data_IF_110854045687
#
_entry.id   IF_110854045687
#
_cell.length_a   1.000
_cell.length_b   1.000
_cell.length_c   1.000
_cell.angle_alpha   90.00
_cell.angle_beta   90.00
_cell.angle_gamma   90.00
#
_symmetry.space_group_name_H-M   'P 1'
#
loop_
_entity.id
_entity.type
_entity.pdbx_description
1 polymer ?
#
# COMPACT_ATOMS: atom_id res chain seq x y z
N UNK A 1 -1.55 -32.52 7.09
CA UNK A 1 -0.35 -32.43 8.74
C UNK A 1 0.38 -31.16 7.74
N UNK A 2 0.32 -30.05 9.25
CA UNK A 2 0.61 -28.74 9.23
C UNK A 2 2.36 -29.20 9.13
N UNK A 3 3.02 -28.65 8.17
CA UNK A 3 4.27 -28.72 8.47
C UNK A 3 4.64 -27.83 9.96
N UNK A 4 5.78 -29.04 10.62
CA UNK A 4 6.27 -28.03 11.67
C UNK A 4 6.69 -26.90 11.28
N UNK A 5 6.26 -25.71 12.05
CA UNK A 5 7.06 -23.99 11.80
C UNK A 5 8.14 -24.06 12.96
N UNK A 6 9.36 -24.05 12.04
CA UNK A 6 10.88 -23.01 12.53
C UNK A 6 10.19 -21.75 12.82
N UNK A 7 9.99 -21.02 13.82
CA UNK A 7 9.99 -19.84 13.56
C UNK A 7 11.31 -19.07 13.58
N UNK A 8 12.23 -19.97 13.91
CA UNK A 8 13.81 -18.97 13.96
C UNK A 8 14.19 -18.95 12.60
N UNK A 9 14.02 -20.15 11.41
CA UNK A 9 13.91 -19.93 10.23
C UNK A 9 13.62 -19.29 9.04
N UNK A 10 13.99 -18.10 9.06
CA UNK A 10 13.46 -16.71 8.18
C UNK A 10 13.08 -17.25 6.66
N UNK A 11 13.65 -18.79 5.84
CA UNK A 11 13.61 -18.43 4.36
C UNK A 11 12.33 -19.82 4.64
N UNK A 12 11.82 -20.48 5.68
CA UNK A 12 10.69 -21.12 5.78
C UNK A 12 9.57 -20.44 6.36
N UNK A 13 9.61 -18.90 7.00
CA UNK A 13 8.28 -18.31 6.86
C UNK A 13 8.18 -17.50 5.86
N UNK A 14 9.38 -16.78 4.94
CA UNK A 14 9.00 -16.50 4.03
C UNK A 14 8.71 -17.08 2.77
N UNK A 15 8.94 -18.63 2.51
CA UNK A 15 8.27 -19.49 2.12
C UNK A 15 6.40 -19.84 2.41
N UNK A 16 6.09 -19.79 3.38
CA UNK A 16 4.81 -20.25 4.01
C UNK A 16 3.94 -18.58 3.29
N UNK A 17 4.36 -17.39 3.51
CA UNK A 17 3.92 -15.92 3.35
C UNK A 17 3.80 -16.28 2.09
N UNK A 18 5.06 -16.74 1.01
CA UNK A 18 4.63 -16.40 -0.52
C UNK A 18 3.52 -17.39 -0.67
N UNK A 19 3.63 -18.47 -0.33
CA UNK A 19 2.27 -19.45 -0.45
C UNK A 19 1.10 -19.35 0.08
N UNK A 20 0.73 -18.34 0.88
CA UNK A 20 -0.03 -17.92 1.29
C UNK A 20 -0.94 -16.66 0.13
N UNK A 21 0.43 -15.72 0.36
CA UNK A 21 -0.05 -14.50 -1.21
C UNK A 21 -0.49 -15.07 -2.11
N UNK A 22 0.13 -15.96 -2.81
CA UNK A 22 -0.24 -17.03 -4.29
C UNK A 22 -1.85 -17.39 -4.23
N UNK A 23 -1.86 -18.34 -2.81
CA UNK A 23 -3.16 -18.81 -2.75
C UNK A 23 -4.40 -18.04 -2.48
N UNK A 24 -4.36 -16.48 -2.02
CA UNK A 24 -4.98 -15.64 -1.45
C UNK A 24 -5.28 -14.53 -3.24
N UNK A 25 -3.94 -14.38 -3.96
CA UNK A 25 -4.35 -13.77 -5.59
C UNK A 25 -5.12 -14.85 -6.40
N UNK A 26 -4.71 -16.26 -6.18
CA UNK A 26 -5.49 -17.11 -6.92
C UNK A 26 -6.85 -17.39 -7.02
N UNK A 27 -7.23 -17.02 -4.95
CA UNK A 27 -8.59 -17.59 -5.46
C UNK A 27 -9.52 -16.53 -5.82
N UNK A 28 -8.90 -14.87 -5.71
CA UNK A 28 -9.01 -13.68 -5.79
C UNK A 28 -9.49 -13.67 -7.86
N UNK A 29 -8.47 -14.24 -8.34
CA UNK A 29 -8.30 -14.23 -9.79
C UNK A 29 -9.90 -15.36 -10.04
N UNK A 30 -10.20 -16.54 -9.50
CA UNK A 30 -11.29 -17.54 -9.93
C UNK A 30 -12.91 -17.00 -9.18
N UNK A 31 -12.49 -15.72 -8.50
CA UNK A 31 -13.84 -14.95 -8.05
C UNK A 31 -14.09 -13.90 -8.64
N UNK A 32 -13.12 -13.31 -9.25
CA UNK A 32 -13.00 -12.47 -10.45
C UNK A 32 -13.46 -13.14 -11.81
N UNK A 33 -13.57 -14.01 -12.24
CA UNK A 33 -13.75 -14.96 -13.31
C UNK A 33 -13.02 -14.21 -14.94
N UNK A 34 -13.05 -12.95 -14.80
CA UNK A 34 -12.49 -12.65 -16.30
C UNK A 34 -11.61 -12.04 -16.43
N UNK A 35 -10.67 -11.66 -16.80
CA UNK A 35 -9.19 -10.86 -17.34
C UNK A 35 -9.56 -9.18 -16.85
N UNK A 36 -10.66 -8.81 -17.38
CA UNK A 36 -11.28 -7.33 -17.33
C UNK A 36 -11.60 -7.19 -16.05
N UNK A 37 -11.63 -8.01 -15.43
CA UNK A 37 -12.72 -7.97 -13.93
C UNK A 37 -11.43 -7.86 -13.14
N UNK A 38 -10.60 -8.77 -13.17
CA UNK A 38 -9.22 -8.79 -12.48
C UNK A 38 -8.31 -7.63 -12.54
N UNK A 39 -8.00 -7.12 -14.06
CA UNK A 39 -7.37 -5.57 -14.28
C UNK A 39 -8.10 -4.61 -13.89
N UNK A 40 -9.46 -4.45 -13.36
CA UNK A 40 -10.19 -3.63 -13.05
C UNK A 40 -9.81 -3.98 -11.33
N UNK A 41 -9.63 -4.89 -10.88
CA UNK A 41 -9.64 -4.72 -9.18
C UNK A 41 -8.48 -4.41 -8.68
N UNK A 42 -7.02 -5.01 -9.51
CA UNK A 42 -6.07 -4.37 -9.59
C UNK A 42 -5.75 -2.78 -9.26
N UNK A 43 -6.48 -2.34 -10.53
CA UNK A 43 -6.25 -0.87 -10.82
C UNK A 43 -6.96 -0.39 -9.47
N UNK A 44 -8.40 -0.44 -8.75
CA UNK A 44 -9.06 0.02 -7.99
C UNK A 44 -7.83 -0.49 -6.73
N UNK A 45 -7.42 -1.10 -6.22
CA UNK A 45 -6.09 -1.50 -5.75
C UNK A 45 -4.99 -0.57 -5.51
N UNK A 46 -4.57 -0.01 -6.03
CA UNK A 46 -3.52 0.80 -6.81
C UNK A 46 -4.26 2.11 -6.52
N UNK A 47 -5.26 2.28 -6.94
CA UNK A 47 -5.75 3.86 -6.76
C UNK A 47 -6.15 3.96 -5.39
N UNK A 48 -6.69 2.76 -4.75
CA UNK A 48 -7.36 3.17 -3.24
C UNK A 48 -5.78 3.30 -2.65
N UNK A 49 -4.67 3.01 -2.06
CA UNK A 49 -3.70 3.21 -2.30
C UNK A 49 -2.68 4.10 -2.39
N UNK A 50 -2.88 5.26 -3.74
CA UNK A 50 -2.21 6.26 -4.04
C UNK A 50 -3.06 7.31 -3.30
N UNK A 51 -4.08 7.40 -3.37
CA UNK A 51 -4.97 8.28 -2.92
C UNK A 51 -5.04 8.41 -1.14
N UNK A 52 -5.38 7.49 -0.65
CA UNK A 52 -5.10 7.44 1.02
C UNK A 52 -3.74 7.97 0.93
N UNK A 53 -2.73 7.62 0.92
CA UNK A 53 -1.15 7.72 1.03
C UNK A 53 -1.10 9.48 0.30
N UNK A 54 -1.70 10.09 -0.45
CA UNK A 54 -1.63 11.00 -1.50
C UNK A 54 -2.40 12.49 0.14
N UNK A 55 -3.47 12.05 0.37
CA UNK A 55 -3.92 12.88 1.23
C UNK A 55 -2.81 12.81 2.46
N UNK A 56 -2.65 12.09 3.03
CA UNK A 56 -1.72 12.33 4.00
C UNK A 56 -0.59 12.34 3.50
N UNK A 57 0.37 12.78 2.88
CA UNK A 57 1.34 13.37 1.90
C UNK A 57 1.52 14.58 1.76
N UNK A 58 -0.09 15.44 1.22
CA UNK A 58 -0.28 16.75 1.40
C UNK A 58 -0.55 17.37 2.86
N UNK A 59 -0.89 16.54 3.94
CA UNK A 59 -0.82 17.01 4.95
C UNK A 59 0.33 17.20 5.55
N UNK A 60 1.17 16.06 5.60
CA UNK A 60 2.47 15.74 6.13
C UNK A 60 2.90 17.32 5.50
N UNK A 61 3.25 17.89 4.28
CA UNK A 61 4.09 18.77 3.54
C UNK A 61 3.57 19.97 3.92
N UNK A 62 2.51 20.11 4.26
CA UNK A 62 1.60 21.77 5.28
C UNK A 62 2.10 21.81 6.42
N UNK A 63 2.64 20.40 6.99
CA UNK A 63 2.85 20.96 8.61
C UNK A 63 4.30 20.98 8.18
N UNK A 64 5.04 20.22 7.46
CA UNK A 64 6.22 20.31 7.35
C UNK A 64 7.07 21.98 7.35
N UNK A 65 6.21 22.60 5.92
CA UNK A 65 6.22 23.80 5.71
C UNK A 65 6.27 24.74 6.86
N UNK A 66 5.18 24.71 7.75
CA UNK A 66 4.86 25.41 8.80
C UNK A 66 6.06 25.20 10.34
N UNK A 67 6.41 24.03 10.10
CA UNK A 67 7.21 23.69 10.77
C UNK A 67 8.44 24.29 10.60
N UNK A 68 9.04 24.38 10.03
CA UNK A 68 10.32 24.72 9.29
C UNK A 68 10.29 26.28 8.87
N UNK A 69 9.13 26.83 8.80
CA UNK A 69 9.27 28.45 8.88
C UNK A 69 9.04 29.07 10.22
N UNK A 70 8.44 28.38 10.88
CA UNK A 70 8.50 28.54 12.76
C UNK A 70 9.93 28.34 13.31
N UNK A 71 10.92 28.31 12.52
CA UNK A 71 12.43 28.03 12.91
C UNK A 71 13.50 28.66 12.40
N UNK A 72 13.19 30.32 12.90
CA UNK A 72 13.67 31.47 12.59
C UNK A 72 15.47 31.55 13.22
N UNK A 73 15.14 30.72 13.99
CA UNK A 73 16.94 30.59 14.88
C UNK A 73 17.60 29.83 14.15
N UNK A 74 17.48 28.60 12.91
CA UNK A 74 17.99 27.38 12.49
C UNK A 74 19.07 28.06 11.74
N UNK A 75 20.46 27.95 11.50
CA UNK A 75 21.36 28.40 10.90
C UNK A 75 21.57 27.92 9.83
N UNK A 76 20.63 26.79 9.60
CA UNK A 76 20.41 26.57 7.96
C UNK A 76 19.71 26.53 6.99
N UNK A 77 19.38 26.79 5.77
CA UNK A 77 18.63 27.78 5.00
C UNK A 77 17.69 26.40 4.67
N UNK A 78 16.32 27.37 5.23
CA UNK A 78 14.27 26.97 5.63
C UNK A 78 14.41 25.92 4.38
N UNK A 79 14.69 26.53 3.09
CA UNK A 79 14.30 25.93 1.75
C UNK A 79 14.73 24.88 1.37
N UNK A 80 16.15 24.27 1.31
CA UNK A 80 17.27 23.68 1.41
C UNK A 80 16.42 22.43 1.93
N UNK A 81 16.75 22.78 3.38
CA UNK A 81 15.87 22.05 4.98
C UNK A 81 14.55 21.23 4.21
N UNK A 82 13.23 22.07 4.27
CA UNK A 82 12.30 21.55 3.41
C UNK A 82 12.54 20.78 1.85
N UNK A 83 13.56 20.77 1.36
CA UNK A 83 13.33 20.05 0.36
C UNK A 83 13.96 18.65 0.57
N UNK A 84 14.97 18.58 1.31
CA UNK A 84 15.28 17.50 1.89
C UNK A 84 14.40 16.49 2.83
N UNK A 85 13.90 17.51 3.78
CA UNK A 85 12.80 16.42 4.62
C UNK A 85 11.35 15.88 3.82
N UNK A 86 11.08 16.65 2.82
CA UNK A 86 9.98 16.61 1.74
C UNK A 86 10.48 15.39 0.91
N UNK A 87 11.78 15.47 0.34
CA UNK A 87 12.14 14.26 -0.26
C UNK A 87 12.25 12.46 0.17
N UNK A 88 12.76 12.85 1.80
CA UNK A 88 12.53 11.97 2.71
C UNK A 88 11.20 10.83 2.90
N UNK A 89 9.95 12.44 2.65
CA UNK A 89 8.87 11.92 3.15
C UNK A 89 8.30 11.37 1.55
N UNK A 90 8.54 11.86 0.68
CA UNK A 90 7.65 11.54 -0.17
C UNK A 90 8.50 9.71 -0.87
N UNK A 91 10.07 9.34 -0.42
CA UNK A 91 10.52 7.90 -0.55
C UNK A 91 9.81 7.32 0.51
N UNK A 92 8.84 7.79 1.45
CA UNK A 92 8.68 6.80 2.63
C UNK A 92 7.57 6.74 2.28
N UNK A 93 6.45 7.61 0.85
CA UNK A 93 5.15 7.45 0.64
C UNK A 93 5.60 6.40 -0.24
N UNK A 94 6.03 6.33 -0.99
CA UNK A 94 6.19 5.31 -2.11
C UNK A 94 6.13 4.30 -1.35
N UNK A 95 7.14 3.91 -0.53
CA UNK A 95 7.16 2.43 0.39
C UNK A 95 6.07 2.21 0.77
N UNK A 96 4.91 3.02 1.61
CA UNK A 96 3.98 2.75 1.95
C UNK A 96 2.45 2.66 1.07
N UNK A 97 2.93 3.17 -0.38
CA UNK A 97 2.05 2.76 -1.53
C UNK A 97 2.26 1.44 -1.68
N UNK A 98 3.04 0.90 -2.03
CA UNK A 98 3.79 -0.66 -2.35
C UNK A 98 3.16 -1.56 -1.64
N UNK A 99 3.11 -1.15 -0.38
CA UNK A 99 3.21 -1.87 1.16
C UNK A 99 1.01 -1.94 1.16
N UNK A 100 0.72 -0.75 0.64
CA UNK A 100 -0.80 -0.63 1.09
C UNK A 100 -1.23 -1.18 -0.52
N UNK A 101 -0.41 -1.30 -1.42
CA UNK A 101 -1.47 -2.36 -3.07
C UNK A 101 -1.17 -3.72 -2.83
N UNK A 102 -0.42 -3.88 -2.11
CA UNK A 102 -0.35 -5.68 -2.21
C UNK A 102 -1.18 -6.22 -0.35
N UNK A 103 -1.27 -5.22 0.60
CA UNK A 103 -2.34 -5.67 1.42
C UNK A 103 -3.50 -5.04 0.75
N UNK A 104 -4.06 -4.07 -0.11
CA UNK A 104 -5.49 -4.34 -0.66
C UNK A 104 -5.75 -5.47 -1.77
N UNK A 105 -4.31 -6.11 -2.22
CA UNK A 105 -4.75 -6.70 -3.17
C UNK A 105 -5.06 -8.23 -2.97
N UNK A 106 -4.55 -8.42 -1.38
CA UNK A 106 -4.16 -9.75 -0.63
C UNK A 106 -5.39 -9.67 0.30
N UNK A 107 -5.70 -8.94 0.95
CA UNK A 107 -6.96 -8.89 2.20
C UNK A 107 -7.88 -8.22 1.59
N UNK A 108 -8.44 -7.79 0.57
CA UNK A 108 -9.96 -6.86 -0.02
C UNK A 108 -10.43 -8.17 -0.05
N UNK A 109 -12.33 -8.29 0.20
CA UNK A 109 -12.94 -9.21 -0.04
C UNK A 109 -13.56 -8.82 -1.25
N UNK A 110 -13.81 -9.40 -2.54
CA UNK A 110 -14.10 -9.21 -3.67
C UNK A 110 -15.59 -9.82 -3.95
N UNK A 111 -16.54 -9.75 -4.29
CA UNK A 111 -17.70 -9.95 -4.85
C UNK A 111 -18.30 -9.58 -6.02
N UNK A 112 -18.52 -10.32 -7.37
CA UNK A 112 -19.33 -9.92 -8.55
C UNK A 112 -20.85 -9.66 -8.41
N UNK A 113 -21.47 -9.27 -8.46
CA UNK A 113 -22.85 -8.61 -8.69
C UNK A 113 -23.44 -9.57 -9.75
N UNK A 114 -24.61 -9.71 -9.93
CA UNK A 114 -25.72 -10.15 -11.37
C UNK A 114 -25.62 -9.41 -12.08
N UNK A 115 -25.32 -8.24 -12.22
CA UNK A 115 -25.12 -7.29 -13.20
C UNK A 115 -23.75 -6.84 -13.80
N UNK A 116 -22.85 -7.89 -13.50
CA UNK A 116 -20.95 -7.56 -13.67
C UNK A 116 -20.19 -6.83 -13.11
N UNK A 117 -21.15 -6.18 -12.29
CA UNK A 117 -20.21 -5.48 -11.42
C UNK A 117 -19.52 -5.71 -10.24
N UNK A 118 -18.10 -5.26 -9.86
CA UNK A 118 -17.27 -5.85 -9.29
C UNK A 118 -17.59 -4.95 -7.71
N UNK A 119 -18.38 -5.20 -6.07
CA UNK A 119 -18.01 -4.65 -4.99
C UNK A 119 -16.61 -5.17 -4.24
N UNK A 120 -16.14 -4.49 -4.17
CA UNK A 120 -14.76 -4.58 -3.27
C UNK A 120 -14.65 -3.56 -2.05
N UNK A 121 -14.47 -4.45 -0.77
CA UNK A 121 -14.24 -3.86 0.63
C UNK A 121 -12.85 -4.52 0.81
N UNK A 122 -11.96 -2.90 1.06
CA UNK A 122 -10.81 -3.11 1.24
C UNK A 122 -10.51 -3.19 2.76
N UNK A 123 -9.22 -3.60 3.36
CA UNK A 123 -9.03 -3.34 4.52
C UNK A 123 -8.76 -2.66 5.54
#
# INVERSE_FOLDING_TARGET
>A
ALPILDLNNREQVLELIYQFAYRELDAKKQELKTKELNEYFQRLSMLKAVDDNWVEQVDYLQQLQMAIGSQQLSQKNPIVEYYQEAYKGFEAMKRQIRKDMVRNLLLSQVQVTKKGDIISHFP
#
